data_IF_656550765047
#
_entry.id   IF_656550765047
#
_cell.length_a   1.000
_cell.length_b   1.000
_cell.length_c   1.000
_cell.angle_alpha   90.00
_cell.angle_beta   90.00
_cell.angle_gamma   90.00
#
_symmetry.space_group_name_H-M   'P 1'
#
loop_
_entity.id
_entity.type
_entity.pdbx_description
1 polymer ?
#
# COMPACT_ATOMS: atom_id res chain seq x y z
N UNK A 1 2.84 -11.64 23.46
CA UNK A 1 2.82 -10.17 23.28
C UNK A 1 2.67 -9.96 20.97
N UNK A 2 2.06 -8.69 20.98
CA UNK A 2 2.61 -8.23 20.07
C UNK A 2 2.26 -7.67 18.61
N UNK A 3 0.90 -8.60 18.45
CA UNK A 3 0.40 -8.12 16.99
C UNK A 3 -0.24 -6.57 17.05
N UNK A 4 -0.42 -5.80 17.79
CA UNK A 4 -0.24 -4.37 18.10
C UNK A 4 0.50 -3.50 17.26
N UNK A 5 1.81 -3.83 18.23
CA UNK A 5 3.16 -3.36 17.88
C UNK A 5 3.55 -3.81 16.35
N UNK A 6 3.34 -5.28 16.06
CA UNK A 6 3.55 -5.45 14.71
C UNK A 6 2.92 -4.79 13.35
N UNK A 7 1.55 -4.35 14.04
CA UNK A 7 0.77 -3.35 13.41
C UNK A 7 0.91 -2.09 13.42
N UNK A 8 1.63 -1.48 14.27
CA UNK A 8 2.26 -0.18 14.06
C UNK A 8 3.63 -0.42 13.35
N UNK A 9 4.61 -0.91 14.02
CA UNK A 9 5.58 -0.91 13.00
C UNK A 9 5.59 -1.45 11.18
N UNK A 10 4.53 -1.89 11.09
CA UNK A 10 4.16 -2.13 9.26
C UNK A 10 2.93 -0.77 8.96
N UNK A 11 2.17 -0.28 10.06
CA UNK A 11 1.87 1.00 9.48
C UNK A 11 3.22 2.73 9.42
N UNK A 12 4.44 2.22 10.70
CA UNK A 12 5.25 3.22 10.20
C UNK A 12 6.60 2.29 8.79
N UNK A 13 6.55 1.19 8.72
CA UNK A 13 7.37 0.97 7.59
C UNK A 13 6.35 1.22 6.18
N UNK A 14 5.22 0.83 6.10
CA UNK A 14 4.67 1.52 5.11
C UNK A 14 4.16 2.86 4.86
N UNK A 15 4.29 3.74 5.91
CA UNK A 15 4.69 4.90 5.87
C UNK A 15 6.06 5.32 5.28
N UNK A 16 6.87 5.25 5.91
CA UNK A 16 8.30 5.12 5.49
C UNK A 16 8.77 4.77 4.29
N UNK A 17 7.91 3.61 3.92
CA UNK A 17 8.16 3.10 2.75
C UNK A 17 7.15 2.94 1.45
N UNK A 18 5.98 4.02 2.17
CA UNK A 18 4.94 4.72 1.14
C UNK A 18 5.45 4.88 -0.07
N UNK A 19 6.32 6.11 -0.71
CA UNK A 19 6.86 5.89 -2.10
C UNK A 19 7.19 4.92 -3.02
N UNK A 20 8.30 4.09 -2.27
CA UNK A 20 8.56 2.39 -2.62
C UNK A 20 7.27 1.23 -2.96
N UNK A 21 6.81 1.45 -1.99
CA UNK A 21 5.58 0.81 -2.05
C UNK A 21 4.35 0.93 -3.27
N UNK A 22 4.61 2.44 -3.98
CA UNK A 22 3.77 2.87 -4.52
C UNK A 22 4.57 2.93 -5.68
N UNK A 23 5.55 2.95 -6.03
CA UNK A 23 6.50 2.55 -7.08
C UNK A 23 6.49 1.18 -7.67
N UNK A 24 6.81 0.32 -6.76
CA UNK A 24 6.59 -1.46 -6.90
C UNK A 24 5.03 -1.54 -7.11
N UNK A 25 4.06 -1.27 -6.25
CA UNK A 25 2.81 -1.92 -6.72
C UNK A 25 2.38 -0.85 -8.20
N UNK A 26 2.54 0.44 -8.40
CA UNK A 26 2.25 0.52 -9.97
C UNK A 26 2.64 -0.32 -10.52
N UNK A 27 4.21 -0.41 -10.53
CA UNK A 27 4.59 -1.09 -11.92
C UNK A 27 4.42 -2.79 -11.65
N UNK A 28 3.80 -3.45 -10.67
CA UNK A 28 3.33 -4.62 -10.68
C UNK A 28 2.08 -4.32 -11.02
N UNK A 29 0.76 -3.56 -10.81
CA UNK A 29 -0.34 -3.68 -10.81
C UNK A 29 -0.15 -3.04 -13.15
N UNK A 30 0.64 -2.30 -13.08
CA UNK A 30 0.79 -1.86 -14.46
C UNK A 30 0.96 -3.52 -15.35
N UNK A 31 1.93 -4.33 -15.09
CA UNK A 31 2.55 -5.30 -15.51
C UNK A 31 1.79 -6.60 -15.55
N UNK A 32 0.71 -6.69 -14.39
CA UNK A 32 0.03 -8.18 -13.87
C UNK A 32 -1.21 -7.83 -14.50
N UNK A 33 -1.83 -6.70 -14.60
CA UNK A 33 -3.54 -6.19 -14.15
C UNK A 33 -3.55 -5.42 -15.19
N UNK A 34 -4.90 -5.79 -16.05
CA UNK A 34 -5.28 -5.20 -17.11
C UNK A 34 -6.00 -3.74 -16.06
N UNK A 35 -6.01 -2.56 -17.25
CA UNK A 35 -6.26 -1.42 -16.93
C UNK A 35 -7.23 -1.04 -15.59
N UNK A 36 -8.56 -1.83 -15.94
CA UNK A 36 -9.90 -2.06 -14.83
C UNK A 36 -9.26 -2.52 -13.92
N UNK A 37 -8.46 -3.48 -13.42
CA UNK A 37 -7.95 -4.06 -11.98
C UNK A 37 -7.14 -3.17 -11.59
N UNK A 38 -6.16 -2.69 -12.20
CA UNK A 38 -4.77 -1.90 -11.85
C UNK A 38 -5.50 -0.49 -11.34
N UNK A 39 -7.00 0.09 -11.49
CA UNK A 39 -7.29 1.42 -11.08
C UNK A 39 -7.68 1.04 -9.94
N UNK A 40 -8.44 -0.29 -9.56
CA UNK A 40 -9.19 -0.66 -8.12
C UNK A 40 -7.78 -0.98 -7.27
N UNK A 41 -6.67 -1.69 -7.69
CA UNK A 41 -5.52 -1.83 -6.80
C UNK A 41 -4.92 -0.46 -6.57
N UNK A 42 -4.76 0.18 -7.66
CA UNK A 42 -4.26 1.88 -7.18
C UNK A 42 -4.96 2.67 -6.09
N UNK A 43 -6.37 2.35 -6.12
CA UNK A 43 -7.33 3.36 -5.37
C UNK A 43 -7.65 2.45 -4.16
N UNK A 44 -7.60 1.28 -3.84
CA UNK A 44 -7.33 0.16 -2.47
C UNK A 44 -6.35 1.01 -1.85
N UNK A 45 -5.63 0.75 -2.78
CA UNK A 45 -3.64 1.03 -1.93
C UNK A 45 -3.88 2.53 -1.22
N UNK A 46 -4.19 3.46 -2.31
CA UNK A 46 -4.31 5.15 -1.45
C UNK A 46 -5.40 5.08 -0.27
N UNK A 47 -6.90 4.28 -0.54
CA UNK A 47 -7.29 4.43 0.76
C UNK A 47 -6.97 3.69 1.79
N UNK A 48 -6.00 2.63 1.93
CA UNK A 48 -5.53 1.88 3.01
C UNK A 48 -4.33 2.40 3.39
N UNK A 49 -3.43 3.32 2.93
CA UNK A 49 -2.78 4.33 3.29
C UNK A 49 -2.95 5.45 3.73
N UNK A 50 -4.35 6.06 3.34
CA UNK A 50 -4.68 7.29 4.01
C UNK A 50 -5.61 6.41 4.99
N UNK A 51 -6.09 5.44 5.56
CA UNK A 51 -6.90 5.33 6.84
C UNK A 51 -5.45 4.46 7.76
N UNK A 52 -4.31 4.67 7.15
CA UNK A 52 -3.16 3.99 7.97
C UNK A 52 -2.76 5.61 8.46
N UNK A 53 -2.60 6.30 8.04
CA UNK A 53 -1.87 7.69 8.55
C UNK A 53 -3.14 8.77 8.90
N UNK A 54 -4.17 8.46 9.26
CA UNK A 54 -5.50 9.14 10.14
C UNK A 54 -5.49 8.44 11.89
#
# INVERSE_FOLDING_TARGET
MDLGNLGDKAKQAASEHSDKIKEQSDKLVDSKLDGDKADKAKQARDKGLDSLGN
#
